data_IF_165011448734
#
_entry.id   IF_165011448734
#
_cell.length_a   1.000
_cell.length_b   1.000
_cell.length_c   1.000
_cell.angle_alpha   90.00
_cell.angle_beta   90.00
_cell.angle_gamma   90.00
#
_symmetry.space_group_name_H-M   'P 1'
#
loop_
_entity.id
_entity.type
_entity.pdbx_description
1 polymer ?
#
# COMPACT_ATOMS: atom_id res chain seq x y z
N UNK A 1 13.14 -24.26 16.33
CA UNK A 1 12.46 -22.96 16.92
C UNK A 1 11.88 -22.41 15.40
N UNK A 2 10.23 -22.52 15.23
CA UNK A 2 9.45 -21.84 14.00
C UNK A 2 9.85 -19.83 14.69
N UNK A 3 10.74 -19.43 13.60
CA UNK A 3 10.55 -17.82 14.06
C UNK A 3 9.31 -17.66 13.59
N UNK A 4 8.66 -16.75 14.78
CA UNK A 4 7.44 -16.10 14.72
C UNK A 4 8.00 -14.64 13.89
N UNK A 5 7.56 -14.92 12.39
CA UNK A 5 7.68 -14.15 11.05
C UNK A 5 7.14 -12.77 11.69
N UNK A 6 7.72 -11.54 11.95
CA UNK A 6 7.51 -10.54 12.37
C UNK A 6 6.83 -10.05 11.06
N UNK A 7 5.45 -9.82 11.20
CA UNK A 7 4.76 -9.10 10.13
C UNK A 7 5.44 -7.81 9.94
N UNK A 8 5.68 -7.34 8.51
CA UNK A 8 6.18 -6.18 8.37
C UNK A 8 4.91 -5.69 7.35
N UNK A 9 4.51 -4.47 7.72
CA UNK A 9 3.88 -3.54 6.73
C UNK A 9 4.90 -3.07 5.80
N UNK A 10 4.67 -3.19 4.34
CA UNK A 10 4.77 -2.18 3.32
C UNK A 10 4.19 -1.43 2.49
N UNK A 11 4.24 -0.11 2.59
CA UNK A 11 3.81 1.15 2.21
C UNK A 11 4.43 1.06 0.84
N UNK A 12 3.66 1.11 -0.35
CA UNK A 12 3.44 1.85 -1.63
C UNK A 12 3.52 3.16 -1.88
N UNK A 13 4.80 4.08 -2.12
CA UNK A 13 4.80 4.97 -2.05
C UNK A 13 5.06 5.64 -3.66
N UNK A 14 4.79 7.45 -3.77
CA UNK A 14 5.04 7.84 -4.95
C UNK A 14 3.71 8.23 -5.90
N UNK A 15 2.58 7.84 -5.28
CA UNK A 15 1.62 8.33 -6.14
C UNK A 15 0.60 9.44 -5.15
N UNK A 16 1.31 10.72 -4.77
CA UNK A 16 2.54 11.14 -4.54
C UNK A 16 3.42 11.18 -3.87
N UNK A 17 4.42 10.95 -3.77
CA UNK A 17 5.99 10.60 -2.99
C UNK A 17 5.41 11.42 -1.27
N UNK A 18 5.22 12.52 -1.03
CA UNK A 18 4.82 12.62 -0.09
C UNK A 18 3.33 11.90 0.55
N UNK A 19 2.51 11.37 0.06
CA UNK A 19 1.13 10.70 0.72
C UNK A 19 1.48 9.55 1.38
N UNK A 20 3.01 9.02 0.89
CA UNK A 20 3.73 7.69 1.05
C UNK A 20 4.38 8.20 2.93
N UNK A 21 4.90 9.23 2.77
CA UNK A 21 5.92 9.72 3.83
C UNK A 21 4.33 9.87 5.36
N UNK A 22 3.23 10.49 4.53
CA UNK A 22 2.43 10.98 5.85
C UNK A 22 1.61 9.69 6.22
N UNK A 23 1.53 8.68 5.32
CA UNK A 23 1.00 7.22 5.88
C UNK A 23 1.90 7.01 6.76
N UNK A 24 3.19 6.91 6.42
CA UNK A 24 4.28 6.20 7.46
C UNK A 24 4.28 7.05 8.74
N UNK A 25 4.57 8.17 8.57
CA UNK A 25 4.67 8.79 9.75
C UNK A 25 2.88 8.28 10.80
N UNK A 26 1.94 8.26 10.19
CA UNK A 26 0.61 8.20 10.99
C UNK A 26 0.74 6.39 11.27
N UNK A 27 1.24 5.48 10.52
CA UNK A 27 1.31 3.97 11.18
C UNK A 27 2.67 4.38 12.32
N UNK A 28 3.28 5.19 12.79
CA UNK A 28 4.60 4.94 13.94
C UNK A 28 3.08 6.02 14.67
N UNK A 29 3.17 7.38 14.28
CA UNK A 29 2.39 7.88 15.39
C UNK A 29 0.80 7.12 16.27
N UNK A 30 0.08 6.12 15.40
CA UNK A 30 -0.97 5.30 15.60
C UNK A 30 0.04 3.81 16.37
N UNK A 31 0.83 4.11 16.15
CA UNK A 31 1.72 2.52 16.81
C UNK A 31 1.73 2.89 18.51
N UNK A 32 1.11 2.34 19.58
CA UNK A 32 1.57 1.81 20.78
C UNK A 32 3.06 1.41 21.12
N UNK A 33 3.56 2.50 21.02
CA UNK A 33 5.15 2.09 21.53
C UNK A 33 5.99 2.84 22.84
N UNK A 34 6.94 2.70 23.65
CA UNK A 34 7.43 3.35 24.33
C UNK A 34 8.70 3.19 23.76
N UNK A 35 9.33 2.93 23.14
CA UNK A 35 11.00 2.73 22.81
C UNK A 35 10.69 2.35 21.91
N UNK A 36 11.59 2.78 20.57
CA UNK A 36 12.12 2.34 19.23
C UNK A 36 11.69 1.48 18.35
N UNK A 37 12.32 0.05 20.12
CA UNK A 37 12.22 -1.40 19.76
C UNK A 37 10.71 -1.91 19.60
N UNK A 38 10.38 -1.10 20.24
CA UNK A 38 8.28 -1.91 19.81
C UNK A 38 7.85 -1.28 18.89
N UNK A 39 8.08 0.03 18.21
CA UNK A 39 7.70 0.09 16.84
C UNK A 39 7.50 -0.86 15.94
N UNK A 40 6.41 -0.97 14.97
CA UNK A 40 6.03 -2.11 14.04
C UNK A 40 6.77 -2.01 12.54
N UNK A 41 7.68 -3.01 12.59
CA UNK A 41 8.52 -3.04 11.02
C UNK A 41 7.99 -2.36 10.21
N UNK A 42 8.17 -1.00 9.37
CA UNK A 42 7.68 -0.81 8.11
C UNK A 42 8.89 -0.25 7.06
N UNK A 43 8.61 -0.55 5.99
CA UNK A 43 9.47 -0.44 4.87
C UNK A 43 8.24 0.28 3.71
N UNK A 44 9.02 1.14 3.20
CA UNK A 44 8.32 2.12 2.12
C UNK A 44 9.37 2.35 1.04
N UNK A 45 8.70 1.78 -0.15
CA UNK A 45 9.66 2.26 -1.45
C UNK A 45 8.77 3.33 -2.17
N UNK A 46 9.29 4.37 -2.71
CA UNK A 46 8.72 5.53 -3.38
C UNK A 46 9.02 5.03 -4.82
N UNK A 47 8.15 5.03 -5.66
CA UNK A 47 8.88 4.73 -7.26
C UNK A 47 7.83 5.87 -7.98
N UNK A 48 7.50 6.85 -7.94
CA UNK A 48 6.98 7.61 -8.74
C UNK A 48 7.61 7.91 -10.40
N UNK A 49 8.59 7.74 -10.81
CA UNK A 49 9.50 7.63 -11.81
C UNK A 49 8.85 6.20 -13.12
N UNK A 50 8.04 5.53 -12.17
CA UNK A 50 8.02 3.85 -12.62
C UNK A 50 6.41 3.72 -12.99
N UNK A 51 5.83 4.76 -11.62
CA UNK A 51 4.17 4.55 -11.52
C UNK A 51 3.70 5.34 -12.64
N UNK A 52 2.55 4.82 -13.89
CA UNK A 52 2.15 5.82 -14.59
C UNK A 52 1.30 6.61 -14.15
N UNK A 53 0.56 7.37 -14.64
CA UNK A 53 -0.67 8.71 -13.84
C UNK A 53 -1.87 7.65 -13.91
N UNK A 54 -2.40 7.25 -12.44
CA UNK A 54 -3.83 6.64 -12.72
C UNK A 54 -4.88 7.13 -12.99
N UNK A 55 -5.22 8.46 -13.10
CA UNK A 55 -6.14 9.38 -13.29
C UNK A 55 -5.93 9.35 -15.34
N UNK A 56 -5.03 9.68 -15.79
CA UNK A 56 -4.41 9.20 -17.53
C UNK A 56 -5.12 7.87 -17.56
N UNK A 57 -4.90 7.34 -16.75
CA UNK A 57 -5.32 5.54 -17.69
C UNK A 57 -6.55 5.34 -17.05
N UNK A 58 -7.02 5.94 -16.23
CA UNK A 58 -8.70 5.83 -15.96
C UNK A 58 -9.65 6.41 -17.32
N UNK A 59 -8.87 7.99 -17.56
CA UNK A 59 -9.54 8.51 -18.54
C UNK A 59 -9.45 8.22 -19.44
N UNK A 60 -8.49 7.52 -20.18
CA UNK A 60 -8.06 6.91 -21.44
C UNK A 60 -7.11 7.81 -22.40
N UNK A 61 -6.75 8.52 -21.35
CA UNK A 61 -5.30 9.66 -21.98
C UNK A 61 -4.31 8.72 -22.24
N UNK A 62 -3.67 8.24 -21.23
CA UNK A 62 -3.38 6.69 -21.67
C UNK A 62 -3.12 5.52 -21.61
N UNK A 63 -2.84 4.96 -22.09
CA UNK A 63 -3.04 3.40 -22.56
C UNK A 63 -2.50 2.54 -20.87
N UNK A 64 -1.50 2.91 -20.65
CA UNK A 64 -0.38 2.63 -19.18
C UNK A 64 -1.03 1.98 -18.07
N UNK A 65 -1.31 0.88 -17.79
CA UNK A 65 -2.38 0.63 -16.66
C UNK A 65 -0.82 0.66 -15.53
N UNK A 66 -1.06 1.26 -14.62
CA UNK A 66 -0.20 1.73 -13.88
C UNK A 66 -0.01 0.37 -12.39
N UNK A 67 -1.02 -0.75 -12.63
CA UNK A 67 -0.70 -1.69 -12.03
C UNK A 67 0.41 -2.35 -11.88
N UNK A 68 1.39 -3.03 -12.79
CA UNK A 68 2.02 -3.17 -13.23
C UNK A 68 3.28 -3.18 -12.48
N UNK A 69 3.82 -1.50 -12.96
CA UNK A 69 4.54 -1.10 -12.00
C UNK A 69 4.26 -1.33 -10.18
N UNK A 70 3.01 -0.96 -9.82
CA UNK A 70 2.92 -1.02 -8.52
C UNK A 70 3.07 -2.57 -8.16
N UNK A 71 2.66 -3.35 -8.84
CA UNK A 71 2.64 -4.98 -8.40
C UNK A 71 4.33 -5.26 -8.26
N UNK A 72 5.35 -4.66 -9.00
CA UNK A 72 6.66 -4.66 -8.82
C UNK A 72 7.19 -4.20 -7.36
N UNK A 73 6.87 -3.19 -7.01
CA UNK A 73 7.11 -2.00 -6.16
C UNK A 73 6.57 -2.95 -4.70
N UNK A 74 5.69 -3.77 -4.87
CA UNK A 74 4.83 -4.66 -3.84
C UNK A 74 5.77 -5.75 -3.78
N UNK A 75 6.12 -6.76 -4.69
CA UNK A 75 7.09 -7.79 -4.92
C UNK A 75 8.35 -7.36 -4.13
N UNK A 76 9.09 -6.08 -4.43
CA UNK A 76 10.02 -5.70 -3.62
C UNK A 76 9.81 -5.65 -2.30
N UNK A 77 8.90 -5.39 -1.66
CA UNK A 77 8.11 -5.30 -0.05
C UNK A 77 8.30 -6.50 0.15
N UNK A 78 7.71 -7.05 0.07
CA UNK A 78 7.24 -8.83 -0.02
C UNK A 78 8.29 -9.52 -0.04
N UNK A 79 10.01 -9.34 -0.70
CA UNK A 79 10.87 -9.84 -0.79
C UNK A 79 11.99 -9.65 0.59
N UNK A 80 11.11 -8.11 1.17
CA UNK A 80 11.54 -7.53 2.34
C UNK A 80 11.49 -8.13 3.60
N UNK A 81 10.51 -9.09 3.80
CA UNK A 81 9.32 -9.27 4.42
C UNK A 81 8.03 -8.74 4.99
N UNK A 82 7.25 -7.65 3.94
CA UNK A 82 6.16 -7.17 4.08
C UNK A 82 5.61 -8.13 3.83
N UNK A 83 4.28 -8.58 4.97
CA UNK A 83 3.14 -9.06 4.48
C UNK A 83 1.53 -8.51 4.56
N UNK A 84 1.90 -7.49 5.10
CA UNK A 84 0.04 -6.35 4.70
C UNK A 84 1.06 -4.91 4.07
N UNK A 85 0.07 -4.91 3.08
CA UNK A 85 0.38 -3.96 2.30
C UNK A 85 -0.64 -2.83 2.46
N UNK A 86 -0.28 -1.28 2.35
CA UNK A 86 -0.61 -0.31 2.19
C UNK A 86 -0.30 0.91 1.20
N UNK A 87 -1.22 1.19 0.64
CA UNK A 87 -1.16 2.33 -0.59
C UNK A 87 -1.89 3.46 -0.40
N UNK A 88 -1.16 4.45 -0.14
CA UNK A 88 -1.75 5.95 0.18
C UNK A 88 -2.41 6.34 -1.36
N UNK A 89 -3.32 6.23 -2.42
CA UNK A 89 -3.39 6.36 -3.44
C UNK A 89 -4.68 6.45 -3.81
N UNK A 90 -5.37 7.40 -3.60
CA UNK A 90 -6.95 7.34 -4.11
C UNK A 90 -7.45 6.45 -5.16
N UNK A 91 -7.10 6.97 -6.21
CA UNK A 91 -7.13 6.54 -7.28
C UNK A 91 -6.36 5.28 -8.09
N UNK A 92 -5.44 4.64 -7.58
CA UNK A 92 -4.92 3.60 -7.83
C UNK A 92 -5.72 1.96 -6.87
N UNK A 93 -6.79 2.58 -6.25
CA UNK A 93 -8.00 1.99 -5.78
C UNK A 93 -9.25 1.79 -6.75
N UNK A 94 -9.17 2.08 -7.61
CA UNK A 94 -10.04 1.93 -8.86
C UNK A 94 -10.25 0.29 -9.53
N UNK A 95 -11.06 -0.44 -9.63
CA UNK A 95 -11.24 -1.62 -9.71
C UNK A 95 -10.26 -1.92 -11.17
N UNK A 96 -10.48 -0.69 -12.25
CA UNK A 96 -9.38 -1.21 -13.02
C UNK A 96 -7.82 -1.23 -12.97
N UNK A 97 -7.81 -0.89 -12.15
CA UNK A 97 -6.07 -0.93 -11.72
C UNK A 97 -5.78 -1.78 -10.50
N UNK A 98 -6.89 -2.10 -9.46
CA UNK A 98 -6.62 -2.68 -8.35
C UNK A 98 -6.89 -4.03 -8.43
N UNK A 99 -7.57 -4.69 -9.06
CA UNK A 99 -7.73 -5.93 -9.71
C UNK A 99 -6.61 -6.75 -10.47
N UNK A 100 -6.30 -5.75 -11.17
CA UNK A 100 -5.22 -6.47 -12.20
C UNK A 100 -4.06 -6.21 -11.13
N UNK A 101 -3.90 -5.29 -10.03
CA UNK A 101 -2.15 -5.57 -8.89
C UNK A 101 -2.86 -6.88 -8.26
N UNK A 102 -3.71 -7.49 -7.74
CA UNK A 102 -3.98 -8.63 -7.48
C UNK A 102 -3.80 -9.67 -8.03
N UNK A 103 -3.98 -9.95 -9.29
CA UNK A 103 -3.62 -10.54 -10.13
C UNK A 103 -1.97 -10.66 -10.04
N UNK A 104 -1.15 -9.97 -9.61
CA UNK A 104 0.07 -9.69 -9.89
C UNK A 104 0.89 -10.28 -8.98
N UNK A 105 0.16 -10.03 -7.62
CA UNK A 105 0.96 -10.02 -6.34
C UNK A 105 1.22 -11.24 -5.35
N UNK A 106 1.71 -11.57 -4.59
CA UNK A 106 1.54 -13.01 -4.24
C UNK A 106 0.68 -12.93 -3.24
N UNK A 107 -0.38 -14.42 -3.23
CA UNK A 107 -1.65 -14.48 -2.15
C UNK A 107 -1.39 -14.33 -1.13
N UNK A 108 -0.38 -14.64 -0.40
CA UNK A 108 0.40 -14.79 1.15
C UNK A 108 -0.27 -12.94 1.46
N UNK A 109 -0.14 -12.03 0.56
CA UNK A 109 -0.19 -10.57 1.16
C UNK A 109 -1.52 -10.11 1.58
N UNK A 110 -1.33 -9.58 2.76
CA UNK A 110 -2.89 -8.76 2.95
C UNK A 110 -2.87 -7.32 2.37
N UNK A 111 -3.20 -7.04 1.11
CA UNK A 111 -3.92 -5.79 0.68
C UNK A 111 -4.81 -5.13 1.43
N UNK A 112 -4.60 -4.19 2.21
CA UNK A 112 -5.46 -3.53 2.50
C UNK A 112 -6.04 -2.20 1.34
N UNK A 113 -7.51 -2.31 0.70
CA UNK A 113 -7.81 -1.49 0.47
C UNK A 113 -8.32 -0.25 1.19
N UNK A 114 -8.51 0.57 1.44
CA UNK A 114 -7.67 1.92 1.92
C UNK A 114 -9.62 2.66 1.43
N UNK A 115 -9.97 2.92 0.55
CA UNK A 115 -11.52 2.94 0.30
C UNK A 115 -12.26 2.34 1.39
N UNK A 116 -11.90 1.13 0.69
CA UNK A 116 -12.86 0.29 1.44
C UNK A 116 -12.67 0.06 3.29
N UNK A 117 -11.26 0.34 3.56
CA UNK A 117 -11.53 0.25 5.24
C UNK A 117 -11.69 1.82 5.56
N UNK A 118 -11.99 3.21 5.00
CA UNK A 118 -12.57 3.72 5.41
C UNK A 118 -14.37 4.13 5.14
N UNK A 119 -15.03 3.67 4.47
CA UNK A 119 -16.31 2.88 4.20
C UNK A 119 -16.79 2.26 5.40
N UNK A 120 -16.02 1.18 5.66
CA UNK A 120 -16.11 0.50 7.05
C UNK A 120 -15.93 1.39 8.25
N UNK A 121 -15.16 2.29 8.23
CA UNK A 121 -14.98 3.14 9.73
C UNK A 121 -16.06 3.93 9.59
N UNK A 122 -16.83 4.55 8.71
CA UNK A 122 -18.00 5.38 8.78
C UNK A 122 -19.20 4.73 8.95
N UNK A 123 -18.98 3.96 8.57
CA UNK A 123 -20.51 2.67 9.17
C UNK A 123 -20.97 2.04 10.23
N UNK A 124 -19.19 2.32 10.84
CA UNK A 124 -19.22 1.57 11.87
C UNK A 124 -19.34 2.48 13.37
N UNK A 125 -18.94 4.00 13.23
CA UNK A 125 -18.80 4.84 13.90
C UNK A 125 -19.64 5.65 13.93
N UNK A 126 -20.23 6.29 12.60
CA UNK A 126 -21.22 7.23 12.57
C UNK A 126 -22.18 6.60 11.26
N UNK A 127 -23.16 6.00 12.29
CA UNK A 127 -23.91 5.07 11.56
C UNK A 127 -25.64 6.15 11.30
#
# INVERSE_FOLDING_TARGET
MKSKIKKMIGVVGGMGPYAGLDLVQKIFDETDAKTDQEHIPVSMLSSPQTIADRTKFLTGESPENPAIAISKVIHKLYAQGATVIGMPCNTAHADPIFNEILNHIPTEIKFIHMIRQVANFIKNEYP
#
